data_IF_552876498501
#
_entry.id   IF_552876498501
#
_cell.length_a   1.000
_cell.length_b   1.000
_cell.length_c   1.000
_cell.angle_alpha   90.00
_cell.angle_beta   90.00
_cell.angle_gamma   90.00
#
_symmetry.space_group_name_H-M   'P 1'
#
loop_
_entity.id
_entity.type
_entity.pdbx_description
1 polymer ?
#
# COMPACT_ATOMS: atom_id res chain seq x y z
N UNK A 1 -14.30 -26.83 -6.84
CA UNK A 1 -14.19 -24.90 -7.11
C UNK A 1 -13.85 -24.23 -6.29
N UNK A 2 -12.83 -23.21 -6.41
CA UNK A 2 -12.50 -22.49 -5.38
C UNK A 2 -14.06 -21.59 -4.68
N UNK A 3 -13.80 -21.50 -3.42
CA UNK A 3 -15.30 -21.18 -2.64
C UNK A 3 -15.48 -19.73 -3.09
N UNK A 4 -17.17 -19.34 -3.96
CA UNK A 4 -17.04 -18.34 -4.78
C UNK A 4 -17.27 -16.91 -4.55
N UNK A 5 -16.03 -16.61 -3.38
CA UNK A 5 -16.48 -14.96 -3.08
C UNK A 5 -15.07 -14.94 -2.54
N UNK A 6 -13.48 -14.92 -3.69
CA UNK A 6 -12.57 -14.81 -2.88
C UNK A 6 -11.94 -13.75 -3.72
N UNK A 7 -11.58 -12.53 -2.77
CA UNK A 7 -10.91 -11.34 -3.62
C UNK A 7 -9.81 -10.76 -2.99
N UNK A 8 -8.92 -10.39 -3.71
CA UNK A 8 -7.26 -10.22 -3.79
C UNK A 8 -7.66 -8.89 -2.39
N UNK A 9 -6.30 -8.78 -1.47
CA UNK A 9 -6.23 -7.54 -0.33
C UNK A 9 -6.34 -6.09 -1.55
N UNK A 10 -5.93 -6.24 -2.57
CA UNK A 10 -5.24 -4.55 -3.46
C UNK A 10 -7.27 -4.45 -3.79
N UNK A 11 -8.00 -5.50 -4.33
CA UNK A 11 -9.29 -5.29 -4.77
C UNK A 11 -10.08 -4.86 -3.70
N UNK A 12 -9.84 -5.34 -2.12
CA UNK A 12 -10.81 -5.21 -0.79
C UNK A 12 -10.38 -3.25 -0.43
N UNK A 13 -9.16 -2.94 -0.73
CA UNK A 13 -8.20 -1.54 -0.32
C UNK A 13 -9.26 -1.09 -1.36
N UNK A 14 -9.65 -0.63 -2.76
CA UNK A 14 -9.92 -0.25 -3.39
C UNK A 14 -11.34 -0.20 -3.39
N UNK A 15 -12.20 -1.01 -3.09
CA UNK A 15 -13.95 -1.44 -2.73
C UNK A 15 -13.98 -0.61 -1.74
N UNK A 16 -12.99 -0.41 -0.35
CA UNK A 16 -13.31 0.23 0.67
C UNK A 16 -12.77 1.63 0.43
N UNK A 17 -12.14 2.32 -0.40
CA UNK A 17 -11.82 3.74 -0.73
C UNK A 17 -13.25 4.18 -1.76
N UNK A 18 -13.65 3.08 -2.73
CA UNK A 18 -15.01 3.62 -3.19
C UNK A 18 -15.46 3.68 -2.44
N UNK A 19 -16.15 2.55 -1.88
CA UNK A 19 -17.27 2.72 -0.59
C UNK A 19 -17.08 3.78 0.13
N UNK A 20 -16.28 3.80 0.76
CA UNK A 20 -16.13 5.51 1.65
C UNK A 20 -15.54 6.64 1.29
N UNK A 21 -15.42 6.76 -0.07
CA UNK A 21 -15.64 8.02 -0.64
C UNK A 21 -13.87 8.19 -0.71
N UNK A 22 -13.03 7.31 -0.29
CA UNK A 22 -11.72 8.04 -0.59
C UNK A 22 -11.08 7.92 -1.64
N UNK A 23 -10.54 9.73 -1.95
CA UNK A 23 -10.05 9.46 -3.51
C UNK A 23 -8.80 9.23 -3.78
N UNK A 24 -8.22 9.45 -4.59
CA UNK A 24 -6.47 8.72 -5.05
C UNK A 24 -5.70 9.88 -4.41
N UNK A 25 -6.07 11.21 -4.17
CA UNK A 25 -5.28 12.61 -3.15
C UNK A 25 -5.19 11.65 -1.79
N UNK A 26 -6.33 11.48 -1.27
CA UNK A 26 -6.38 11.05 0.24
C UNK A 26 -5.45 10.08 0.71
N UNK A 27 -5.86 8.80 -0.45
CA UNK A 27 -4.74 7.69 -0.18
C UNK A 27 -3.28 7.91 -0.16
N UNK A 28 -2.90 9.29 -1.45
CA UNK A 28 -1.86 9.60 -1.43
C UNK A 28 -1.00 10.09 -0.57
N UNK A 29 -2.00 11.15 0.06
CA UNK A 29 -1.48 12.26 1.35
C UNK A 29 -1.22 10.76 2.63
N UNK A 30 -1.94 10.62 2.79
CA UNK A 30 -1.65 9.39 3.83
C UNK A 30 -0.32 8.61 3.35
N UNK A 31 -0.44 8.35 2.73
CA UNK A 31 1.60 7.68 2.15
C UNK A 31 2.19 8.50 2.13
N UNK A 32 2.67 9.64 1.92
CA UNK A 32 3.13 10.80 2.26
C UNK A 32 3.61 11.02 3.65
N UNK A 33 2.35 10.90 4.36
CA UNK A 33 2.59 11.00 5.52
C UNK A 33 3.03 10.19 6.61
N UNK A 34 3.03 8.92 5.74
CA UNK A 34 3.78 7.57 6.65
C UNK A 34 4.74 7.81 6.33
N UNK A 35 5.44 8.19 5.07
CA UNK A 35 6.83 8.32 4.92
C UNK A 35 7.15 9.38 5.53
N UNK A 36 7.55 10.59 5.85
CA UNK A 36 7.51 11.59 6.74
C UNK A 36 7.79 11.58 8.04
N UNK A 37 6.85 10.12 8.38
CA UNK A 37 6.83 9.89 10.04
C UNK A 37 7.78 8.75 10.19
N UNK A 38 7.93 7.86 9.40
CA UNK A 38 9.23 7.14 9.32
C UNK A 38 10.18 7.63 9.40
N UNK A 39 10.44 7.98 8.69
CA UNK A 39 12.15 9.25 8.21
C UNK A 39 12.23 10.17 9.38
N UNK A 40 11.21 11.05 10.25
CA UNK A 40 11.48 11.49 10.99
C UNK A 40 11.47 10.48 12.25
N UNK A 41 11.15 9.52 12.42
CA UNK A 41 11.45 8.18 13.57
C UNK A 41 12.91 7.94 13.68
N UNK A 42 13.12 7.40 12.60
CA UNK A 42 15.03 7.03 12.34
C UNK A 42 15.84 8.51 12.72
N UNK A 43 15.54 9.53 12.40
CA UNK A 43 16.58 10.43 12.43
C UNK A 43 16.38 10.65 14.24
N UNK A 44 15.25 11.26 14.60
CA UNK A 44 14.90 11.43 16.07
C UNK A 44 16.01 9.81 17.00
N UNK A 45 16.05 9.10 16.16
CA UNK A 45 16.64 7.37 17.08
C UNK A 45 15.63 7.00 17.56
N UNK A 46 14.57 6.87 17.11
CA UNK A 46 13.36 6.14 18.04
C UNK A 46 13.38 4.60 17.92
N UNK A 47 14.11 3.95 17.14
CA UNK A 47 14.29 2.85 17.23
C UNK A 47 15.29 2.59 17.54
N UNK A 48 16.22 2.98 17.95
CA UNK A 48 18.24 2.71 18.26
C UNK A 48 18.28 1.16 19.16
N UNK A 49 16.93 1.27 19.89
CA UNK A 49 17.13 0.48 21.04
C UNK A 49 16.23 -0.90 20.75
N UNK A 50 15.66 -0.97 19.59
CA UNK A 50 15.20 -2.04 18.70
C UNK A 50 14.73 -2.46 17.94
N UNK A 51 15.64 -2.15 16.73
CA UNK A 51 16.04 -2.52 15.87
C UNK A 51 17.47 -3.05 15.44
N UNK A 52 17.34 -4.35 15.36
CA UNK A 52 19.05 -5.49 15.72
C UNK A 52 19.76 -5.34 14.39
N UNK A 53 20.72 -5.03 13.71
CA UNK A 53 21.32 -4.96 12.76
C UNK A 53 21.57 -6.46 12.42
N UNK A 54 21.02 -7.14 11.50
CA UNK A 54 21.18 -8.40 10.61
C UNK A 54 22.76 -8.61 10.50
N UNK A 55 23.40 -9.64 10.43
CA UNK A 55 24.80 -9.60 10.83
C UNK A 55 25.29 -10.80 9.31
N UNK A 56 26.32 -11.04 9.64
CA UNK A 56 26.49 -12.25 8.73
C UNK A 56 27.53 -13.51 9.69
N UNK A 57 27.63 -14.47 9.65
CA UNK A 57 28.55 -15.26 10.21
C UNK A 57 29.99 -14.51 10.93
N UNK A 58 30.60 -13.63 9.97
CA UNK A 58 31.89 -13.04 10.23
C UNK A 58 31.60 -12.09 11.47
N UNK A 59 30.28 -11.72 11.56
CA UNK A 59 30.14 -10.11 12.28
C UNK A 59 30.05 -8.76 11.34
N UNK A 60 30.11 -9.21 10.06
CA UNK A 60 29.97 -8.06 9.73
C UNK A 60 28.11 -7.54 9.34
N UNK A 61 27.74 -6.14 9.07
CA UNK A 61 26.59 -5.93 8.99
C UNK A 61 26.21 -5.78 7.55
N UNK A 62 24.97 -6.74 7.55
CA UNK A 62 24.02 -6.59 6.28
C UNK A 62 23.38 -5.64 6.03
N UNK A 63 22.56 -5.16 7.13
CA UNK A 63 21.18 -4.71 6.97
C UNK A 63 20.94 -3.76 8.49
N UNK A 64 21.12 -3.03 8.59
CA UNK A 64 20.57 -2.01 9.91
C UNK A 64 19.73 -1.18 9.91
N UNK A 65 18.75 -0.98 9.04
CA UNK A 65 17.36 0.14 8.67
C UNK A 65 16.50 -0.75 7.55
N UNK A 66 15.23 0.06 8.06
CA UNK A 66 14.33 0.03 7.03
C UNK A 66 14.92 0.94 5.48
N UNK A 67 15.39 -0.46 4.47
CA UNK A 67 15.58 -0.11 3.30
C UNK A 67 14.40 0.61 2.37
N UNK A 68 13.27 0.09 2.85
CA UNK A 68 12.16 0.54 1.61
C UNK A 68 11.97 1.85 1.60
N UNK A 69 12.04 2.24 2.99
CA UNK A 69 11.87 3.81 3.23
C UNK A 69 11.87 5.03 1.74
N UNK A 70 11.12 6.15 1.45
CA UNK A 70 11.28 6.68 0.99
C UNK A 70 11.15 8.32 0.87
N UNK A 71 11.87 8.73 2.03
CA UNK A 71 11.93 10.04 2.20
C UNK A 71 11.17 10.94 2.15
N UNK A 72 12.13 11.14 0.48
CA UNK A 72 11.71 12.19 -0.31
C UNK A 72 10.18 12.07 -1.11
N UNK A 73 9.46 10.93 -0.61
CA UNK A 73 7.97 11.00 -1.41
C UNK A 73 7.32 12.13 -1.18
N UNK A 74 6.45 13.14 -2.08
CA UNK A 74 5.80 13.31 -2.59
C UNK A 74 4.39 13.08 -3.14
N UNK A 75 3.71 14.19 -3.20
CA UNK A 75 2.25 14.29 -4.01
C UNK A 75 2.84 13.79 -5.74
N UNK A 76 3.25 14.52 -6.24
CA UNK A 76 3.46 14.55 -7.59
C UNK A 76 4.18 13.38 -7.63
N UNK A 77 5.07 12.61 -6.78
CA UNK A 77 5.72 11.11 -7.20
C UNK A 77 4.76 10.11 -7.01
N UNK A 78 3.69 10.58 -6.16
CA UNK A 78 2.87 9.31 -6.22
C UNK A 78 1.44 9.12 -7.23
N UNK A 79 1.16 10.60 -7.38
CA UNK A 79 0.37 10.72 -8.56
C UNK A 79 0.57 10.39 -9.95
N UNK A 80 1.58 10.08 -10.16
CA UNK A 80 2.63 9.62 -11.22
C UNK A 80 2.12 8.45 -11.77
N UNK A 81 2.24 7.36 -10.44
CA UNK A 81 2.48 5.81 -10.25
C UNK A 81 0.68 5.41 -10.65
N UNK A 82 0.58 4.61 -11.49
CA UNK A 82 -0.18 4.01 -12.35
C UNK A 82 -0.68 2.80 -10.82
N UNK A 83 -2.53 2.37 -10.91
CA UNK A 83 -3.02 2.01 -10.18
C UNK A 83 -2.47 0.08 -10.69
N UNK A 84 -2.04 -0.48 -9.29
CA UNK A 84 -1.40 -1.66 -9.32
C UNK A 84 -2.47 -2.78 -9.72
N UNK A 85 -4.01 -2.43 -9.29
CA UNK A 85 -5.11 -3.55 -9.33
C UNK A 85 -5.87 -3.84 -10.30
N UNK A 86 -5.93 -2.85 -11.52
CA UNK A 86 -6.76 -3.00 -12.50
C UNK A 86 -6.87 -4.06 -13.17
N UNK A 87 -5.91 -4.65 -13.35
CA UNK A 87 -5.25 -6.02 -14.33
C UNK A 87 -6.29 -7.41 -13.78
N UNK A 88 -5.80 -7.25 -12.60
CA UNK A 88 -6.64 -8.47 -11.39
C UNK A 88 -8.13 -7.97 -11.51
N UNK A 89 -8.42 -6.60 -11.24
CA UNK A 89 -9.88 -6.19 -11.17
C UNK A 89 -11.11 -6.85 -12.43
N UNK A 90 -10.38 -6.04 -13.55
CA UNK A 90 -10.96 -6.30 -14.79
C UNK A 90 -10.75 -7.67 -15.32
N UNK A 91 -9.39 -8.26 -15.74
CA UNK A 91 -9.41 -9.55 -16.22
C UNK A 91 -9.11 -10.73 -15.65
N UNK A 92 -8.92 -10.48 -14.41
CA UNK A 92 -9.43 -11.32 -13.08
C UNK A 92 -10.84 -11.58 -12.66
N UNK A 93 -11.59 -10.33 -12.71
CA UNK A 93 -12.77 -10.79 -12.50
C UNK A 93 -13.20 -10.36 -11.15
N UNK A 94 -11.90 -9.80 -10.62
CA UNK A 94 -12.00 -9.73 -8.96
C UNK A 94 -13.26 -8.42 -8.69
N UNK A 95 -13.36 -7.35 -9.37
CA UNK A 95 -14.72 -6.95 -9.24
C UNK A 95 -16.11 -6.75 -9.46
N UNK A 96 -16.34 -8.12 -9.97
CA UNK A 96 -17.43 -8.17 -10.09
C UNK A 96 -17.65 -9.46 -8.86
N UNK A 97 -16.76 -9.72 -8.41
CA UNK A 97 -16.94 -10.82 -7.36
C UNK A 97 -17.25 -9.72 -5.99
N UNK A 98 -16.67 -8.50 -6.28
CA UNK A 98 -16.49 -6.93 -5.26
C UNK A 98 -17.95 -6.73 -5.38
N UNK A 99 -18.37 -6.36 -6.37
CA UNK A 99 -19.57 -5.64 -6.39
C UNK A 99 -21.12 -6.36 -6.38
N UNK A 100 -20.62 -7.86 -6.72
CA UNK A 100 -21.50 -9.01 -6.14
C UNK A 100 -21.92 -9.13 -4.62
N UNK A 101 -21.22 -9.05 -3.88
CA UNK A 101 -21.57 -8.72 -2.84
C UNK A 101 -21.55 -7.48 -1.70
N UNK A 102 -21.17 -6.48 -2.40
CA UNK A 102 -22.04 -4.79 -2.06
C UNK A 102 -22.26 -4.32 -3.39
N UNK A 103 -23.19 -4.63 -3.57
CA UNK A 103 -24.06 -4.55 -4.59
C UNK A 103 -24.52 -3.09 -4.76
N UNK A 104 -24.18 -1.92 -3.26
CA UNK A 104 -24.33 -0.69 -3.24
C UNK A 104 -23.19 0.31 -4.07
N UNK A 105 -21.97 -0.66 -4.75
CA UNK A 105 -21.13 -0.11 -5.35
C UNK A 105 -21.69 -0.10 -7.17
N UNK A 106 -21.10 0.75 -7.94
CA UNK A 106 -21.46 0.41 -9.13
C UNK A 106 -20.57 0.06 -9.56
N UNK A 107 -19.17 0.52 -9.34
CA UNK A 107 -17.99 0.13 -9.71
C UNK A 107 -16.56 0.44 -9.33
N UNK A 108 -15.91 -0.48 -8.73
CA UNK A 108 -14.99 -0.10 -7.95
C UNK A 108 -13.47 1.16 -8.50
N UNK A 109 -13.30 1.72 -7.83
CA UNK A 109 -12.36 2.97 -8.18
C UNK A 109 -10.83 2.59 -7.60
N UNK A 110 -10.02 1.98 -8.90
CA UNK A 110 -8.88 1.82 -8.25
C UNK A 110 -7.84 2.57 -7.75
N UNK A 111 -7.76 3.50 -6.90
CA UNK A 111 -6.72 4.40 -6.37
C UNK A 111 -5.68 4.05 -5.50
N UNK A 112 -5.21 2.34 -5.53
CA UNK A 112 -4.11 2.33 -5.02
C UNK A 112 -3.09 1.68 -6.25
N UNK A 113 -1.86 1.76 -5.45
CA UNK A 113 -0.26 2.06 -6.60
C UNK A 113 0.09 1.08 -5.42
N UNK A 114 1.62 1.13 -6.37
CA UNK A 114 2.87 0.31 -5.39
C UNK A 114 3.84 1.36 -4.33
N UNK A 115 3.13 2.89 -4.40
CA UNK A 115 3.26 3.83 -3.11
C UNK A 115 2.44 4.02 -1.70
N UNK A 116 1.17 3.46 -2.17
CA UNK A 116 -0.06 3.83 -1.03
C UNK A 116 -1.03 2.28 -0.60
N UNK A 117 -0.07 1.64 -1.52
CA UNK A 117 -0.87 -0.18 -1.21
C UNK A 117 0.33 -0.79 0.10
N UNK A 118 -0.32 -1.62 0.60
CA UNK A 118 0.82 -2.14 1.18
C UNK A 118 1.77 -2.95 0.35
N UNK A 119 2.95 -2.93 0.50
CA UNK A 119 3.87 -3.75 0.00
C UNK A 119 4.17 -4.92 0.25
#
# INVERSE_FOLDING_TARGET
GLPGWFVPQGISADLIATKYGFSRDDVDAYAVESQKRAAKSWADGRFKNSVIPIKDQNGLTILDHDEHMRPSTDMQSLASLNPSFVMPGEMGGFDAVAVQKHPEVEEVNHVHHAGNSSG
#
